data_IF_550084651186
#
_entry.id   IF_550084651186
#
_cell.length_a   1.000
_cell.length_b   1.000
_cell.length_c   1.000
_cell.angle_alpha   90.00
_cell.angle_beta   90.00
_cell.angle_gamma   90.00
#
_symmetry.space_group_name_H-M   'P 1'
#
loop_
_entity.id
_entity.type
_entity.pdbx_description
1 polymer ?
#
# COMPACT_ATOMS: atom_id res chain seq x y z
N UNK A 1 20.07 -8.29 39.44
CA UNK A 1 20.56 -8.95 38.61
C UNK A 1 22.28 -9.04 39.11
N UNK A 2 23.36 -9.87 39.07
CA UNK A 2 24.14 -9.94 39.29
C UNK A 2 25.43 -8.89 38.17
N UNK A 3 25.24 -9.46 36.96
CA UNK A 3 25.69 -8.43 35.84
C UNK A 3 25.84 -7.12 35.94
N UNK A 4 24.44 -6.55 36.82
CA UNK A 4 24.01 -5.07 36.97
C UNK A 4 24.15 -3.85 38.24
N UNK A 5 25.23 -5.53 39.42
CA UNK A 5 25.64 -5.28 40.76
C UNK A 5 23.83 -4.69 41.49
N UNK A 6 22.86 -5.58 41.62
CA UNK A 6 21.66 -5.44 41.95
C UNK A 6 20.91 -4.36 41.30
N UNK A 7 21.36 -3.26 40.30
CA UNK A 7 20.39 -2.70 39.53
C UNK A 7 19.69 -3.46 39.14
N UNK A 8 18.40 -2.90 38.73
CA UNK A 8 17.27 -3.25 37.75
C UNK A 8 17.29 -2.41 36.84
N UNK A 9 17.62 -2.79 35.47
CA UNK A 9 17.23 -1.55 34.06
C UNK A 9 16.16 -1.83 33.88
N UNK A 10 15.02 -0.66 33.79
CA UNK A 10 13.73 -0.82 32.92
C UNK A 10 13.45 -1.44 31.78
N UNK A 11 12.66 -2.04 31.35
CA UNK A 11 12.24 -2.38 29.68
C UNK A 11 12.82 -1.97 28.63
N UNK A 12 12.72 -0.36 28.90
CA UNK A 12 13.11 0.26 28.41
C UNK A 12 14.65 1.03 28.09
N UNK A 13 15.08 0.72 28.91
CA UNK A 13 16.35 0.83 28.90
C UNK A 13 17.37 -0.59 28.30
N UNK A 14 16.91 -1.44 28.28
CA UNK A 14 17.46 -2.82 27.59
C UNK A 14 17.16 -2.40 26.22
N UNK A 15 15.93 -2.22 26.03
CA UNK A 15 15.58 -2.34 24.57
C UNK A 15 16.05 -1.01 23.91
N UNK A 16 16.44 -0.05 24.32
CA UNK A 16 17.43 0.83 23.66
C UNK A 16 19.00 0.65 23.26
N UNK A 17 19.41 -0.29 24.79
CA UNK A 17 20.80 -0.80 24.49
C UNK A 17 20.70 -2.00 22.79
N UNK A 18 19.80 -2.83 23.02
CA UNK A 18 19.55 -3.98 22.22
C UNK A 18 19.50 -3.06 20.36
N UNK A 19 18.83 -2.08 20.05
CA UNK A 19 18.45 -1.49 18.97
C UNK A 19 19.65 -0.31 18.65
N UNK A 20 20.69 -0.27 20.03
CA UNK A 20 22.01 0.84 19.69
C UNK A 20 22.45 0.28 18.44
N UNK A 21 23.02 1.32 17.57
CA UNK A 21 23.79 0.79 16.00
C UNK A 21 25.23 0.17 16.58
N UNK A 22 25.91 0.36 17.52
CA UNK A 22 26.92 0.04 17.97
C UNK A 22 27.22 -1.62 18.79
N UNK A 23 25.93 -1.84 19.37
CA UNK A 23 25.51 -2.69 20.07
C UNK A 23 24.99 -3.51 19.32
N UNK A 24 24.13 -3.26 18.20
CA UNK A 24 23.25 -4.85 17.62
C UNK A 24 24.64 -5.26 16.84
N UNK A 25 25.31 -5.42 16.16
CA UNK A 25 26.42 -5.91 15.72
C UNK A 25 27.32 -6.40 16.58
N UNK A 26 27.81 -6.16 17.99
CA UNK A 26 28.62 -7.00 18.96
C UNK A 26 27.69 -8.10 19.08
N UNK A 27 25.88 -7.68 20.00
CA UNK A 27 25.01 -8.41 20.11
C UNK A 27 25.37 -9.88 19.28
N UNK A 28 24.91 -9.55 17.82
CA UNK A 28 24.98 -10.38 16.95
C UNK A 28 26.54 -11.42 16.81
N UNK A 29 27.38 -11.02 17.19
CA UNK A 29 29.11 -11.43 17.14
C UNK A 29 28.77 -12.46 18.22
N UNK A 30 28.49 -11.96 19.54
CA UNK A 30 28.50 -12.66 20.99
C UNK A 30 27.83 -13.74 20.69
N UNK A 31 26.63 -13.70 20.22
CA UNK A 31 25.66 -14.49 20.50
C UNK A 31 25.62 -15.74 18.92
N UNK A 32 26.88 -15.38 17.81
CA UNK A 32 26.89 -16.75 17.48
C UNK A 32 28.16 -17.34 18.09
N UNK A 33 29.25 -16.60 18.67
CA UNK A 33 30.59 -17.32 19.19
C UNK A 33 29.95 -18.08 20.54
N UNK A 34 28.71 -17.37 21.20
CA UNK A 34 28.18 -18.15 22.28
C UNK A 34 27.70 -19.40 22.12
N UNK A 35 26.65 -19.15 21.03
CA UNK A 35 26.07 -20.69 20.48
C UNK A 35 27.44 -21.50 20.11
N UNK A 36 28.15 -21.26 19.25
CA UNK A 36 29.30 -22.31 18.93
C UNK A 36 30.27 -22.85 19.84
N UNK A 37 30.36 -21.80 20.86
CA UNK A 37 30.67 -22.65 22.29
C UNK A 37 29.64 -23.97 22.69
N UNK A 38 28.51 -23.23 23.07
CA UNK A 38 27.75 -24.55 23.28
C UNK A 38 27.31 -25.62 22.60
N UNK A 39 27.81 -25.41 21.29
CA UNK A 39 27.47 -26.80 20.47
C UNK A 39 28.96 -27.71 20.75
N UNK A 40 30.09 -27.30 20.44
CA UNK A 40 31.61 -27.22 21.01
C UNK A 40 31.53 -28.36 22.29
N UNK A 41 30.69 -27.65 23.01
CA UNK A 41 30.78 -28.11 24.37
C UNK A 41 29.21 -29.27 24.92
N UNK A 42 28.58 -29.89 24.07
CA UNK A 42 27.77 -30.69 23.09
C UNK A 42 26.66 -30.19 24.61
N UNK A 43 26.35 -29.25 24.65
CA UNK A 43 25.43 -28.07 25.88
C UNK A 43 23.60 -28.30 24.72
N UNK A 44 23.77 -28.47 23.85
CA UNK A 44 22.97 -27.84 22.74
C UNK A 44 23.52 -28.60 21.76
N UNK A 45 21.99 -29.62 20.71
CA UNK A 45 22.33 -30.19 19.75
C UNK A 45 22.00 -29.02 18.45
N UNK A 46 22.54 -29.51 16.78
CA UNK A 46 22.31 -28.76 15.91
C UNK A 46 21.23 -28.84 15.63
N UNK A 47 20.68 -29.50 15.75
CA UNK A 47 18.99 -30.79 15.10
C UNK A 47 17.83 -29.42 15.09
N UNK A 48 17.99 -28.56 16.06
CA UNK A 48 16.61 -28.41 17.30
C UNK A 48 16.25 -27.22 16.78
N UNK A 49 15.57 -26.59 16.55
CA UNK A 49 15.34 -24.85 16.51
C UNK A 49 13.77 -25.18 17.92
N UNK A 50 14.11 -24.01 18.70
CA UNK A 50 13.06 -23.74 19.26
C UNK A 50 12.27 -22.59 19.20
N UNK A 51 11.05 -22.26 19.00
CA UNK A 51 10.37 -21.11 18.99
C UNK A 51 9.49 -21.12 19.63
N UNK A 52 9.29 -20.64 20.87
CA UNK A 52 8.21 -20.04 21.58
C UNK A 52 7.56 -21.65 22.67
N UNK A 53 8.79 -22.06 22.54
CA UNK A 53 8.69 -23.50 24.24
C UNK A 53 8.64 -24.58 22.89
N UNK A 54 7.95 -24.55 21.98
CA UNK A 54 7.55 -25.65 20.97
C UNK A 54 8.93 -26.39 20.20
N UNK A 55 9.07 -27.42 20.71
CA UNK A 55 10.49 -28.28 19.89
C UNK A 55 9.61 -28.69 18.14
N UNK A 56 10.50 -27.80 17.58
CA UNK A 56 10.19 -28.13 16.03
C UNK A 56 11.19 -29.38 15.65
N UNK A 57 11.19 -30.64 15.56
CA UNK A 57 11.81 -31.75 15.03
C UNK A 57 11.44 -31.45 13.61
N UNK A 58 12.08 -31.91 12.55
CA UNK A 58 12.31 -32.19 11.05
C UNK A 58 11.36 -33.32 10.84
N UNK A 59 9.76 -33.59 11.55
CA UNK A 59 8.85 -33.91 10.81
C UNK A 59 7.89 -33.61 9.82
N UNK A 60 8.19 -33.58 9.12
CA UNK A 60 7.08 -32.39 8.27
C UNK A 60 5.24 -33.22 8.33
N UNK A 61 5.53 -34.26 8.44
CA UNK A 61 4.19 -35.14 8.94
C UNK A 61 3.42 -34.93 9.89
N UNK A 62 3.76 -34.28 10.91
CA UNK A 62 3.12 -34.35 12.43
C UNK A 62 2.22 -33.26 12.20
N UNK A 63 2.00 -32.12 11.75
CA UNK A 63 0.90 -31.19 11.83
C UNK A 63 -0.10 -31.06 10.23
N UNK A 64 0.58 -31.96 9.18
CA UNK A 64 -0.31 -32.39 7.82
C UNK A 64 -1.65 -31.89 8.06
N UNK A 65 -2.16 -32.94 9.20
CA UNK A 65 -3.59 -33.53 9.20
C UNK A 65 -3.85 -32.32 9.99
N UNK A 66 -3.68 -31.55 10.59
CA UNK A 66 -3.85 -30.47 11.78
C UNK A 66 -4.64 -29.59 10.67
N UNK A 67 -3.79 -28.68 9.14
CA UNK A 67 -4.05 -27.89 8.81
C UNK A 67 -5.19 -28.15 7.48
N UNK A 68 -5.05 -29.40 6.87
CA UNK A 68 -6.04 -29.84 6.00
C UNK A 68 -6.87 -29.97 6.22
N UNK A 69 -7.55 -30.06 7.60
CA UNK A 69 -8.97 -29.90 8.02
C UNK A 69 -9.36 -28.56 8.19
N UNK A 70 -8.70 -27.77 8.56
CA UNK A 70 -8.87 -25.87 8.94
C UNK A 70 -9.04 -25.49 7.17
N UNK A 71 -7.70 -25.82 6.22
CA UNK A 71 -7.93 -25.60 4.79
C UNK A 71 -9.16 -26.07 4.05
N UNK A 72 -9.64 -27.14 4.36
CA UNK A 72 -10.88 -28.01 3.55
C UNK A 72 -11.98 -26.97 4.31
N UNK A 73 -12.21 -26.78 5.74
CA UNK A 73 -13.15 -25.84 6.37
C UNK A 73 -13.77 -24.61 6.03
N UNK A 74 -12.68 -24.00 5.97
CA UNK A 74 -12.39 -22.48 5.00
C UNK A 74 -12.45 -22.15 3.77
N UNK A 75 -11.85 -23.20 2.67
CA UNK A 75 -12.09 -23.11 1.47
C UNK A 75 -12.72 -22.73 0.24
N UNK A 76 -14.07 -23.47 1.11
CA UNK A 76 -15.75 -22.63 0.35
C UNK A 76 -16.14 -21.58 0.69
N UNK A 77 -15.92 -21.28 2.33
CA UNK A 77 -16.41 -20.01 2.40
C UNK A 77 -15.59 -18.66 1.46
N UNK A 78 -13.99 -19.16 1.38
CA UNK A 78 -13.35 -18.34 0.64
C UNK A 78 -13.25 -18.43 -0.52
N UNK A 79 -13.77 -18.89 -1.02
CA UNK A 79 -14.19 -18.84 -2.64
C UNK A 79 -15.71 -18.42 -2.83
N UNK A 80 -16.55 -18.45 -2.08
CA UNK A 80 -17.85 -18.06 -1.80
C UNK A 80 -17.49 -15.90 -1.71
N UNK A 81 -16.66 -15.94 -0.66
CA UNK A 81 -16.11 -14.00 -1.02
C UNK A 81 -15.73 -13.82 -1.92
N UNK A 82 -14.94 -14.44 -2.44
CA UNK A 82 -13.77 -14.03 -3.69
C UNK A 82 -14.59 -14.18 -4.78
N UNK A 83 -15.85 -14.22 -5.29
CA UNK A 83 -17.04 -15.01 -6.17
C UNK A 83 -17.84 -13.29 -5.57
N UNK A 84 -18.38 -13.36 -4.53
CA UNK A 84 -18.97 -12.16 -4.03
C UNK A 84 -18.67 -10.98 -4.25
N UNK A 85 -17.18 -10.43 -4.32
CA UNK A 85 -16.52 -9.88 -4.69
C UNK A 85 -15.90 -8.86 -5.71
N UNK A 86 -15.76 -10.45 -6.52
CA UNK A 86 -15.33 -10.37 -8.13
C UNK A 86 -17.13 -9.52 -8.73
N UNK A 87 -18.25 -10.12 -8.17
CA UNK A 87 -19.63 -9.81 -8.52
C UNK A 87 -19.92 -8.36 -8.34
N UNK A 88 -19.86 -8.21 -7.16
CA UNK A 88 -19.70 -6.32 -6.29
C UNK A 88 -18.47 -5.04 -7.17
N UNK A 89 -17.36 -5.93 -7.31
CA UNK A 89 -16.46 -5.23 -8.43
C UNK A 89 -17.05 -5.05 -9.98
N UNK A 90 -17.76 -6.24 -10.59
CA UNK A 90 -18.59 -6.50 -11.61
C UNK A 90 -19.24 -4.98 -11.90
N UNK A 91 -20.42 -5.10 -10.82
CA UNK A 91 -21.35 -4.39 -11.27
C UNK A 91 -20.95 -2.72 -10.72
N UNK A 92 -20.05 -2.67 -9.97
CA UNK A 92 -19.39 -1.07 -9.52
C UNK A 92 -18.27 -0.44 -10.96
N UNK A 93 -17.74 -1.65 -11.50
CA UNK A 93 -16.63 -1.24 -12.52
C UNK A 93 -17.36 -1.36 -14.01
N UNK A 94 -18.21 -2.00 -14.27
CA UNK A 94 -18.57 -2.17 -15.65
C UNK A 94 -20.08 -1.15 -15.60
N UNK A 95 -20.37 -0.40 -16.12
CA UNK A 95 -21.13 0.33 -16.53
C UNK A 95 -22.05 -0.34 -16.87
N UNK A 96 -23.17 -1.37 -16.23
CA UNK A 96 -24.54 -1.63 -16.33
C UNK A 96 -25.32 -0.04 -17.26
N UNK A 97 -24.95 0.94 -18.17
CA UNK A 97 -25.75 1.29 -19.12
C UNK A 97 -25.01 0.87 -20.40
N UNK A 98 -24.17 -0.74 -20.38
CA UNK A 98 -24.10 -1.83 -21.86
C UNK A 98 -25.12 -2.87 -21.26
N UNK A 99 -26.39 -2.46 -20.98
CA UNK A 99 -27.63 -3.13 -21.12
C UNK A 99 -27.52 -3.02 -23.05
N UNK A 100 -27.29 -4.18 -23.90
CA UNK A 100 -28.07 -4.19 -25.31
C UNK A 100 -29.23 -3.31 -25.28
N UNK A 101 -29.09 -2.04 -25.78
CA UNK A 101 -30.41 -1.77 -25.94
C UNK A 101 -31.42 -1.94 -27.30
N UNK A 102 -31.70 -3.48 -27.31
CA UNK A 102 -32.63 -3.74 -28.04
C UNK A 102 -31.37 -5.01 -28.91
N UNK A 103 -31.64 -6.23 -29.14
CA UNK A 103 -31.41 -7.46 -30.28
C UNK A 103 -31.15 -6.95 -32.01
N UNK A 104 -32.15 -5.84 -32.24
CA UNK A 104 -32.21 -5.27 -33.37
C UNK A 104 -31.08 -4.55 -33.66
N UNK A 105 -30.85 -4.43 -35.12
CA UNK A 105 -29.61 -3.98 -35.70
C UNK A 105 -29.90 -2.29 -35.70
N UNK A 106 -29.50 -1.42 -34.89
CA UNK A 106 -29.36 -0.33 -35.19
C UNK A 106 -29.90 0.13 -37.00
N UNK A 107 -31.10 1.28 -36.89
CA UNK A 107 -31.68 2.01 -38.00
C UNK A 107 -30.52 2.81 -38.26
N UNK A 108 -30.46 3.29 -39.79
CA UNK A 108 -29.72 4.15 -40.13
C UNK A 108 -29.99 5.67 -39.50
N UNK A 109 -31.30 6.37 -39.45
CA UNK A 109 -31.33 7.35 -38.83
C UNK A 109 -30.81 7.10 -36.82
N UNK A 110 -30.96 6.36 -36.72
CA UNK A 110 -30.63 6.45 -35.20
C UNK A 110 -29.01 6.05 -35.03
N UNK A 111 -28.23 5.48 -35.45
CA UNK A 111 -26.63 5.59 -35.81
C UNK A 111 -26.83 6.85 -36.45
N UNK A 112 -26.98 8.18 -37.11
CA UNK A 112 -27.10 9.26 -37.47
C UNK A 112 -27.34 10.38 -35.95
N UNK A 113 -28.37 10.07 -35.41
CA UNK A 113 -28.32 10.47 -33.86
C UNK A 113 -27.16 10.20 -33.02
N UNK A 114 -26.23 8.82 -32.92
CA UNK A 114 -25.44 8.45 -32.21
C UNK A 114 -24.53 9.34 -32.18
N UNK A 115 -23.75 10.09 -33.97
CA UNK A 115 -23.02 10.52 -34.39
C UNK A 115 -22.91 11.83 -33.98
N UNK A 116 -24.13 12.12 -33.68
CA UNK A 116 -24.11 13.59 -33.49
C UNK A 116 -24.19 13.89 -32.26
N UNK A 117 -24.68 13.08 -31.10
CA UNK A 117 -23.95 13.40 -30.05
C UNK A 117 -22.97 13.03 -29.70
N UNK A 118 -21.92 11.82 -30.06
CA UNK A 118 -20.69 12.01 -29.94
C UNK A 118 -20.70 13.08 -30.17
N UNK A 119 -20.48 13.71 -31.28
CA UNK A 119 -19.50 14.84 -31.97
C UNK A 119 -20.28 16.10 -31.22
N UNK A 120 -20.87 16.14 -30.49
CA UNK A 120 -21.47 17.49 -29.46
C UNK A 120 -19.98 17.27 -27.79
N UNK A 121 -20.26 15.79 -27.47
CA UNK A 121 -19.26 15.77 -26.18
C UNK A 121 -17.94 15.78 -26.48
N UNK A 122 -17.49 15.73 -27.87
CA UNK A 122 -16.00 15.70 -28.51
C UNK A 122 -16.00 17.30 -28.43
N UNK A 123 -17.21 18.14 -28.79
CA UNK A 123 -16.66 19.52 -28.96
C UNK A 123 -16.61 20.22 -27.36
N UNK A 124 -17.82 19.77 -26.66
CA UNK A 124 -17.38 19.91 -25.01
C UNK A 124 -16.38 20.04 -24.42
N UNK A 125 -15.73 18.70 -24.66
CA UNK A 125 -14.00 18.24 -24.14
C UNK A 125 -13.29 19.36 -24.99
N UNK A 126 -13.09 19.81 -26.31
CA UNK A 126 -12.32 20.20 -26.53
C UNK A 126 -11.95 21.80 -26.23
N UNK A 127 -13.87 22.20 -26.00
CA UNK A 127 -13.76 23.84 -25.10
C UNK A 127 -13.26 23.79 -23.99
N UNK A 128 -13.46 22.42 -23.14
CA UNK A 128 -12.44 22.25 -21.63
C UNK A 128 -11.39 22.47 -21.47
N UNK A 129 -10.48 21.82 -22.78
CA UNK A 129 -9.44 21.80 -23.17
C UNK A 129 -8.84 23.28 -23.14
N UNK A 130 -9.38 23.92 -23.98
CA UNK A 130 -9.11 25.59 -24.32
C UNK A 130 -9.26 26.11 -23.67
N UNK A 131 -10.41 26.09 -22.51
CA UNK A 131 -10.23 26.73 -21.18
C UNK A 131 -9.12 26.49 -20.27
N UNK A 132 -8.78 25.23 -20.13
CA UNK A 132 -7.56 25.01 -19.41
C UNK A 132 -6.18 25.12 -19.34
N UNK A 133 -6.14 25.54 -20.62
CA UNK A 133 -5.30 25.90 -21.48
C UNK A 133 -5.13 27.35 -21.29
N UNK A 134 -6.30 28.34 -21.78
CA UNK A 134 -5.96 29.85 -21.41
C UNK A 134 -5.75 30.13 -20.06
N UNK A 135 -6.40 29.14 -19.30
CA UNK A 135 -6.34 29.47 -17.58
C UNK A 135 -4.61 29.54 -17.14
N UNK A 136 -4.12 28.22 -17.69
CA UNK A 136 -2.77 27.98 -17.70
C UNK A 136 -1.90 29.94 -18.36
N UNK A 137 -2.65 30.05 -19.64
CA UNK A 137 -1.60 31.56 -19.89
C UNK A 137 -1.64 32.50 -19.41
N UNK A 138 -2.72 32.63 -18.81
CA UNK A 138 -3.04 34.13 -18.12
C UNK A 138 -1.80 33.69 -16.75
N UNK A 139 -2.11 32.60 -15.91
CA UNK A 139 -1.43 32.49 -14.71
C UNK A 139 -0.21 32.73 -15.02
N UNK A 140 0.74 32.61 -16.44
CA UNK A 140 2.07 33.00 -16.66
C UNK A 140 1.92 34.24 -17.15
N UNK A 141 1.07 35.00 -18.22
CA UNK A 141 1.26 36.06 -17.56
C UNK A 141 1.25 37.31 -16.82
N UNK A 142 0.69 36.63 -15.86
CA UNK A 142 1.06 38.05 -14.37
C UNK A 142 2.15 37.39 -14.08
N UNK A 143 3.20 37.41 -14.18
CA UNK A 143 4.52 37.23 -13.44
C UNK A 143 5.08 38.14 -14.24
N UNK A 144 4.91 39.08 -13.78
CA UNK A 144 5.84 40.62 -13.66
C UNK A 144 7.01 40.70 -13.34
N UNK A 145 8.52 40.60 -13.82
CA UNK A 145 9.59 40.70 -13.57
C UNK A 145 9.79 41.62 -12.92
N UNK A 146 10.29 41.37 -11.25
CA UNK A 146 10.45 42.20 -10.24
C UNK A 146 11.75 42.84 -10.71
N UNK A 147 11.76 44.25 -10.22
CA UNK A 147 12.86 44.84 -10.49
C UNK A 147 14.11 44.76 -9.95
N UNK A 148 15.19 44.81 -9.98
CA UNK A 148 16.66 44.21 -9.69
C UNK A 148 16.31 44.83 -8.56
N UNK A 149 16.83 43.92 -7.09
CA UNK A 149 17.60 44.50 -5.46
C UNK A 149 16.24 43.19 -4.84
N UNK A 150 16.73 42.02 -4.43
CA UNK A 150 16.37 41.47 -3.03
C UNK A 150 15.11 40.49 -2.90
N UNK A 151 14.89 39.37 -3.42
CA UNK A 151 13.60 38.65 -2.63
C UNK A 151 13.11 38.81 -1.62
N UNK A 152 11.57 39.33 -2.32
CA UNK A 152 10.46 38.59 -1.84
C UNK A 152 9.10 38.52 -2.71
N UNK A 153 8.66 37.29 -2.93
CA UNK A 153 7.75 37.03 -3.81
C UNK A 153 6.27 37.97 -2.67
N UNK A 154 5.23 38.50 -3.50
CA UNK A 154 4.69 39.43 -3.14
C UNK A 154 3.06 38.86 -3.34
N UNK A 155 2.56 37.82 -2.97
CA UNK A 155 1.38 37.07 -3.61
C UNK A 155 0.10 38.65 -3.20
N UNK A 156 -0.41 39.28 -4.78
CA UNK A 156 -0.85 39.88 -5.08
C UNK A 156 -2.58 39.30 -5.13
N UNK A 157 -3.43 39.19 -4.29
CA UNK A 157 -5.06 38.25 -4.68
C UNK A 157 -6.11 39.27 -4.71
N UNK A 158 -6.67 39.04 -5.97
CA UNK A 158 -7.32 40.38 -6.05
C UNK A 158 -8.99 40.37 -5.71
N UNK A 159 -9.51 38.92 -5.06
CA UNK A 159 -10.75 38.45 -4.51
C UNK A 159 -10.64 39.19 -3.72
N UNK A 160 -10.85 40.49 -2.46
CA UNK A 160 -11.27 41.10 -1.63
C UNK A 160 -12.14 41.88 -1.80
N UNK A 161 -13.77 41.68 -1.91
CA UNK A 161 -14.75 42.37 -1.53
C UNK A 161 -13.85 43.76 -0.81
N UNK A 162 -14.07 45.17 -1.77
CA UNK A 162 -13.73 46.57 -0.29
C UNK A 162 -15.20 46.88 0.03
N UNK A 163 -15.37 46.62 1.22
CA UNK A 163 -16.38 47.86 2.08
C UNK A 163 -15.87 49.29 1.97
#
# INVERSE_FOLDING_TARGET
MWLAQGYEPSYRTINRFRVHKDMKELLRQCFVQFRCQLIETKQIDNEAIFIDGTKIEANANKFTFVWKKAIVRYQTNLIEKSQAVYDELLDQSIILAIQRENEEELTLPELVKVIEAVDEVVKDFDQQMRRKENTYADNVSIRKPCGKHGLTLCYVNKNTPRT
#
